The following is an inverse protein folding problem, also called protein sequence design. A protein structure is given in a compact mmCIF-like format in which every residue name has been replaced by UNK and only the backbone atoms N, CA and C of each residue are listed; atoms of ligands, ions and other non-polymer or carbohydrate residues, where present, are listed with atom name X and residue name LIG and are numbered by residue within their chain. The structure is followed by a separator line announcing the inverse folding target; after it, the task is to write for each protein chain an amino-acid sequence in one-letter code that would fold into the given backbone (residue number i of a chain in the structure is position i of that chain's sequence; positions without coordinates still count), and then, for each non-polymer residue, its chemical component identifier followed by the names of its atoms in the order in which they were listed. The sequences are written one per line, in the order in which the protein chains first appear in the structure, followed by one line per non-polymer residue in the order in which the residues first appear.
data_IF_017844709335
#
_entry.id   IF_017844709335
#
_cell.length_a   1.000
_cell.length_b   1.000
_cell.length_c   1.000
_cell.angle_alpha   90.00
_cell.angle_beta   90.00
_cell.angle_gamma   90.00
#
_symmetry.space_group_name_H-M   'P 1'
#
loop_
_entity.id
_entity.type
_entity.pdbx_description
1 polymer ?
#
# COMPACT_ATOMS: atom_id res chain seq x y z
N UNK A 1 22.74 8.77 -9.65
CA UNK A 1 23.50 7.87 -9.26
C UNK A 1 24.98 7.58 -8.69
N UNK A 2 25.02 6.49 -8.64
CA UNK A 2 26.69 6.49 -8.06
C UNK A 2 26.71 4.46 -7.97
N UNK A 3 28.10 4.49 -8.19
CA UNK A 3 29.15 3.14 -8.49
C UNK A 3 28.91 2.80 -7.02
N UNK A 4 28.90 1.28 -6.37
CA UNK A 4 28.84 0.40 -5.62
C UNK A 4 31.02 0.24 -5.29
N UNK A 5 30.94 0.86 -3.97
CA UNK A 5 32.36 -0.16 -3.65
C UNK A 5 32.34 -1.47 -3.41
N UNK A 6 33.98 -2.00 -4.05
CA UNK A 6 34.06 -3.13 -3.78
C UNK A 6 33.70 -3.86 -2.81
N UNK A 7 32.89 -4.80 -2.97
CA UNK A 7 32.98 -5.91 -1.51
C UNK A 7 31.41 -5.64 -0.92
N UNK A 8 30.77 -4.47 -1.32
CA UNK A 8 29.16 -3.96 -0.72
C UNK A 8 28.24 -5.18 -1.09
N UNK A 9 28.07 -5.93 -0.22
CA UNK A 9 26.39 -6.68 -0.78
C UNK A 9 25.38 -5.58 -0.92
N UNK A 10 24.20 -6.69 -0.96
CA UNK A 10 22.86 -5.82 -1.46
C UNK A 10 21.98 -5.73 -0.16
N UNK A 11 22.65 -6.63 0.61
CA UNK A 11 21.71 -6.40 2.26
C UNK A 11 22.59 -5.50 2.95
N UNK A 12 23.99 -4.49 2.56
CA UNK A 12 24.22 -3.38 3.22
C UNK A 12 24.05 -2.60 2.90
N UNK A 13 23.09 -2.10 1.48
CA UNK A 13 22.89 -1.03 0.54
C UNK A 13 21.43 -1.36 1.38
N UNK A 14 20.62 -2.30 1.27
CA UNK A 14 19.22 -2.42 2.22
C UNK A 14 19.46 -1.64 3.70
N UNK A 15 20.33 -2.52 4.47
CA UNK A 15 20.43 -1.65 5.51
C UNK A 15 21.19 -0.11 5.79
N UNK A 16 21.57 0.48 4.99
CA UNK A 16 22.07 2.04 4.75
C UNK A 16 20.65 2.54 4.41
N UNK A 17 20.16 2.61 3.21
CA UNK A 17 18.94 3.13 2.78
C UNK A 17 17.83 2.52 3.47
N UNK A 18 17.50 1.53 3.93
CA UNK A 18 16.17 1.25 4.43
C UNK A 18 16.06 2.26 5.93
N UNK A 19 14.52 2.76 6.21
CA UNK A 19 13.83 2.76 5.12
C UNK A 19 13.39 4.29 4.43
N UNK A 20 12.69 4.31 2.91
CA UNK A 20 13.59 5.38 2.48
C UNK A 20 12.93 6.81 2.85
N UNK A 21 13.69 7.76 2.68
CA UNK A 21 13.97 9.13 3.10
C UNK A 21 12.37 9.62 3.22
N UNK A 22 12.11 9.92 1.72
CA UNK A 22 10.44 10.36 1.41
C UNK A 22 9.05 10.06 2.36
N UNK A 23 9.32 8.45 3.65
CA UNK A 23 8.53 8.04 3.80
C UNK A 23 9.19 8.16 5.42
N UNK A 24 10.02 8.93 5.41
CA UNK A 24 10.42 9.50 7.37
C UNK A 24 10.78 10.75 7.40
N UNK A 25 11.21 10.91 7.22
CA UNK A 25 12.06 12.12 7.28
C UNK A 25 13.62 12.88 7.12
N UNK A 26 13.92 14.16 7.47
CA UNK A 26 15.56 14.65 7.71
C UNK A 26 15.36 15.14 9.12
N UNK A 27 16.47 15.07 10.17
CA UNK A 27 17.12 13.39 9.95
C UNK A 27 16.48 12.46 10.07
N UNK A 28 16.82 11.31 9.49
CA UNK A 28 16.28 10.45 9.56
C UNK A 28 15.46 9.51 11.00
N UNK A 29 17.15 9.14 12.09
CA UNK A 29 16.69 8.32 12.88
C UNK A 29 16.10 9.41 13.68
N UNK A 30 15.70 10.86 13.79
CA UNK A 30 15.32 11.38 14.97
C UNK A 30 13.86 11.61 14.26
N UNK A 31 13.71 11.56 12.78
CA UNK A 31 12.37 11.20 12.08
C UNK A 31 11.50 10.28 12.45
N UNK A 32 12.12 9.02 12.25
CA UNK A 32 11.50 7.95 13.01
C UNK A 32 10.94 7.73 14.61
N UNK A 33 12.11 7.85 15.14
CA UNK A 33 11.36 8.33 16.39
C UNK A 33 10.55 9.36 16.97
N UNK A 34 10.29 10.39 16.13
CA UNK A 34 8.82 11.10 16.36
C UNK A 34 7.53 10.37 16.20
N UNK A 35 8.11 9.56 14.59
CA UNK A 35 6.95 8.45 14.18
C UNK A 35 6.50 7.63 14.58
N UNK A 36 7.43 7.26 15.84
CA UNK A 36 7.40 6.03 16.43
C UNK A 36 6.39 6.57 17.74
N UNK A 37 6.88 7.65 18.39
CA UNK A 37 6.66 8.57 19.35
C UNK A 37 4.88 8.81 18.96
N UNK A 38 4.12 9.12 17.81
CA UNK A 38 2.67 9.51 17.47
C UNK A 38 2.06 9.12 16.93
N UNK A 39 2.47 8.11 16.30
CA UNK A 39 1.54 6.50 15.59
C UNK A 39 0.92 5.63 16.67
N UNK A 40 -0.39 5.66 16.99
CA UNK A 40 -0.93 4.37 17.35
C UNK A 40 -0.61 2.92 17.46
N UNK A 41 0.23 2.64 16.42
CA UNK A 41 0.83 1.43 15.69
C UNK A 41 1.59 1.33 14.80
N UNK A 42 2.29 -0.04 14.85
CA UNK A 42 3.58 0.00 14.03
C UNK A 42 2.90 -0.09 12.47
N UNK A 43 3.38 0.21 11.20
CA UNK A 43 3.36 0.52 10.14
C UNK A 43 3.25 -0.78 9.21
N UNK A 44 3.35 -1.45 9.39
CA UNK A 44 4.00 -3.14 9.29
C UNK A 44 4.63 -3.26 7.89
N UNK A 45 3.45 -3.18 6.38
CA UNK A 45 3.79 -3.04 5.37
C UNK A 45 4.06 -2.10 4.68
N UNK A 46 3.47 -0.91 5.76
CA UNK A 46 3.45 0.31 4.99
C UNK A 46 4.64 1.23 5.60
N UNK A 47 5.35 2.00 3.96
CA UNK A 47 6.37 2.60 4.22
C UNK A 47 7.09 1.19 3.99
N UNK A 48 7.21 0.25 4.47
CA UNK A 48 8.13 -0.97 3.61
C UNK A 48 8.59 -1.41 2.25
N UNK A 49 9.42 -1.90 1.99
CA UNK A 49 9.53 -2.06 0.98
C UNK A 49 8.82 -3.63 -0.35
N UNK A 50 8.59 -3.34 -1.43
CA UNK A 50 8.23 -4.51 -2.49
C UNK A 50 8.82 -4.66 -3.14
N UNK A 51 9.01 -5.60 -4.17
CA UNK A 51 9.88 -5.94 -4.83
C UNK A 51 10.53 -7.06 -5.34
N UNK A 52 11.76 -7.39 -5.78
CA UNK A 52 12.60 -8.57 -6.29
C UNK A 52 13.87 -8.42 -6.38
N UNK A 53 14.29 -9.95 -5.46
CA UNK A 53 15.93 -10.02 -5.79
C UNK A 53 16.45 -11.01 -6.69
N UNK A 54 17.03 -11.28 -7.03
CA UNK A 54 17.62 -12.04 -8.28
C UNK A 54 18.55 -12.59 -7.85
N UNK A 55 18.87 -14.15 -8.74
CA UNK A 55 19.83 -15.04 -7.86
C UNK A 55 21.22 -14.33 -8.69
N UNK A 56 21.35 -13.59 -9.27
CA UNK A 56 22.32 -12.94 -10.37
C UNK A 56 22.96 -11.56 -9.60
N UNK A 57 21.95 -11.01 -8.22
CA UNK A 57 22.81 -9.37 -7.90
C UNK A 57 21.45 -8.77 -8.05
N UNK A 58 20.73 -8.91 -9.27
CA UNK A 58 19.65 -7.79 -9.53
C UNK A 58 18.93 -7.60 -8.09
N UNK A 59 18.78 -6.45 -8.38
CA UNK A 59 17.72 -6.09 -7.14
C UNK A 59 16.73 -5.08 -7.67
N UNK A 60 15.16 -4.82 -7.37
CA UNK A 60 14.50 -3.58 -7.71
C UNK A 60 13.39 -3.82 -6.59
N UNK A 61 13.69 -2.62 -5.40
CA UNK A 61 12.48 -2.61 -4.67
C UNK A 61 11.57 -1.14 -4.70
N UNK A 62 10.32 -0.96 -4.24
CA UNK A 62 10.25 0.16 -4.57
C UNK A 62 9.32 0.00 -3.02
N UNK A 63 8.51 1.17 -2.41
CA UNK A 63 8.29 1.72 -1.39
C UNK A 63 7.04 1.44 -1.46
N UNK A 64 6.38 0.63 -0.17
CA UNK A 64 4.98 0.18 -0.02
C UNK A 64 3.85 1.39 0.34
N UNK A 65 3.76 2.52 -0.79
CA UNK A 65 3.10 3.03 -0.68
C UNK A 65 1.52 2.64 -1.23
N UNK A 66 0.50 3.48 -1.49
CA UNK A 66 -0.85 3.03 -2.03
C UNK A 66 -0.73 1.59 -2.03
N UNK A 67 -1.16 0.86 -1.16
CA UNK A 67 -0.88 -0.69 -1.07
C UNK A 67 -2.44 -0.61 0.03
N UNK A 68 -2.92 -2.36 -0.57
CA UNK A 68 -4.02 -2.56 0.87
C UNK A 68 -3.27 -4.03 1.11
N UNK A 69 -3.67 -3.75 2.54
CA UNK A 69 -3.38 -4.95 3.22
C UNK A 69 -4.38 -5.97 3.30
N UNK A 70 -4.80 -7.16 2.76
CA UNK A 70 -6.04 -7.70 2.68
C UNK A 70 -5.66 -8.62 3.87
N UNK A 71 -6.31 -8.83 5.21
CA UNK A 71 -6.21 -10.16 6.02
C UNK A 71 -7.25 -10.59 7.04
N UNK A 72 -7.88 -11.70 7.22
CA UNK A 72 -8.98 -11.56 7.71
C UNK A 72 -10.16 -11.12 7.42
N UNK A 73 -10.35 -11.13 5.74
CA UNK A 73 -11.53 -10.52 5.83
C UNK A 73 -11.39 -9.41 5.67
N UNK A 74 -10.44 -8.48 6.68
CA UNK A 74 -10.76 -7.26 6.43
C UNK A 74 -9.52 -6.29 5.44
N UNK A 75 -9.35 -5.13 4.70
CA UNK A 75 -8.69 -4.63 4.18
C UNK A 75 -7.89 -2.81 4.61
N UNK A 76 -7.32 -2.91 5.21
CA UNK A 76 -6.36 -2.03 5.45
C UNK A 76 -5.50 -0.87 4.56
N UNK A 77 -5.54 0.22 4.75
CA UNK A 77 -4.48 0.90 3.89
C UNK A 77 -4.38 2.29 4.73
N UNK A 78 -3.39 2.48 4.96
CA UNK A 78 -2.29 3.83 5.48
C UNK A 78 -1.71 4.78 4.44
N UNK A 79 -2.15 6.23 4.86
CA UNK A 79 -1.70 7.37 4.03
C UNK A 79 -0.94 8.53 5.38
N UNK A 80 -0.07 9.02 4.07
CA UNK A 80 0.74 10.03 5.48
C UNK A 80 1.05 11.17 3.86
N UNK A 81 1.86 12.10 4.66
CA UNK A 81 1.85 13.35 4.18
C UNK A 81 3.57 13.81 5.06
N UNK A 82 4.77 14.74 3.91
CA UNK A 82 5.72 15.45 4.78
C UNK A 82 5.36 16.14 5.93
N UNK A 83 5.44 16.65 6.30
CA UNK A 83 5.43 17.90 7.57
C UNK A 83 6.76 18.76 7.36
N UNK A 84 6.37 19.86 6.83
CA UNK A 84 7.38 20.84 7.14
C UNK A 84 6.98 22.31 8.31
N UNK A 85 7.66 22.77 8.36
CA UNK A 85 7.77 24.14 9.10
C UNK A 85 6.59 25.38 8.56
N UNK A 86 6.32 25.48 7.32
CA UNK A 86 5.67 25.85 6.48
C UNK A 86 3.89 25.04 6.16
N UNK A 87 3.53 24.06 6.79
CA UNK A 87 2.99 23.03 6.41
C UNK A 87 1.64 23.34 7.31
N UNK A 88 0.59 23.46 6.40
CA UNK A 88 -0.92 23.98 7.06
C UNK A 88 -1.37 22.29 7.38
N UNK A 89 -2.16 22.72 9.07
CA UNK A 89 -2.72 21.27 9.28
C UNK A 89 -3.80 20.53 8.56
N UNK A 90 -4.82 21.62 8.50
CA UNK A 90 -5.40 21.10 7.59
C UNK A 90 -5.70 21.03 6.06
N UNK A 91 -4.45 21.31 5.46
CA UNK A 91 -4.08 20.88 3.70
C UNK A 91 -3.54 19.59 4.24
N UNK A 92 -2.94 19.44 5.25
CA UNK A 92 -2.23 18.01 5.06
C UNK A 92 -2.71 17.09 5.43
N UNK A 93 -3.77 17.20 6.52
CA UNK A 93 -5.19 16.19 6.91
C UNK A 93 -5.70 16.13 5.18
N UNK A 94 -6.53 16.97 5.29
CA UNK A 94 -7.15 16.66 3.38
C UNK A 94 -6.36 16.00 2.15
N UNK A 95 -4.79 16.43 2.08
CA UNK A 95 -3.67 15.18 1.30
C UNK A 95 -3.98 14.08 1.63
N UNK A 96 -3.68 13.78 3.00
CA UNK A 96 -3.44 12.28 3.43
C UNK A 96 -5.12 11.91 2.91
N UNK A 97 -6.69 12.15 3.43
CA UNK A 97 -7.90 11.82 2.92
C UNK A 97 -8.12 11.47 1.48
N UNK A 98 -7.31 12.47 0.72
CA UNK A 98 -7.44 12.53 -0.79
C UNK A 98 -6.55 11.18 -1.41
N UNK A 99 -5.34 10.90 -1.12
CA UNK A 99 -4.29 9.45 -1.10
C UNK A 99 -5.35 8.52 -0.32
N UNK A 100 -6.00 8.17 0.53
CA UNK A 100 -6.52 7.42 0.73
C UNK A 100 -8.12 6.81 0.13
N UNK A 101 -8.59 7.88 -0.14
CA UNK A 101 -10.01 8.07 -1.63
C UNK A 101 -9.61 7.10 -2.59
N UNK A 102 -8.70 7.43 -3.07
CA UNK A 102 -8.17 6.81 -4.79
C UNK A 102 -8.29 5.25 -4.21
N UNK A 103 -7.51 4.43 -2.97
CA UNK A 103 -7.41 3.04 -2.70
C UNK A 103 -8.79 2.63 -2.20
N UNK A 104 -9.55 3.28 -1.34
CA UNK A 104 -10.70 2.84 -0.68
C UNK A 104 -11.72 2.82 -2.29
N UNK A 105 -11.83 4.20 -2.97
CA UNK A 105 -12.69 3.43 -4.96
C UNK A 105 -12.28 2.60 -5.41
N UNK A 106 -10.97 1.83 -5.44
CA UNK A 106 -10.56 0.82 -6.25
C UNK A 106 -11.24 -0.56 -5.21
N UNK A 107 -10.71 -0.17 -3.91
CA UNK A 107 -11.96 -1.87 -3.33
C UNK A 107 -13.38 -1.49 -3.75
N UNK A 108 -14.32 -0.49 -3.40
CA UNK A 108 -15.85 -0.15 -3.73
C UNK A 108 -15.83 -0.73 -4.88
N UNK A 109 -14.64 -0.13 -6.15
CA UNK A 109 -15.33 -1.03 -7.40
C UNK A 109 -15.17 -2.20 -7.61
N UNK A 110 -14.18 -2.54 -6.79
CA UNK A 110 -14.28 -4.21 -6.93
C UNK A 110 -15.21 -5.20 -6.64
N UNK A 111 -16.01 -4.85 -4.89
CA UNK A 111 -17.10 -5.45 -4.72
C UNK A 111 -18.60 -4.93 -5.01
N UNK A 112 -18.73 -3.68 -5.52
CA UNK A 112 -19.67 -3.86 -7.15
C UNK A 112 -19.76 -4.81 -8.23
N UNK A 113 -18.51 -5.10 -8.61
CA UNK A 113 -18.18 -6.15 -9.67
C UNK A 113 -18.81 -7.66 -9.05
N UNK A 114 -18.37 -7.79 -8.25
CA UNK A 114 -18.43 -9.22 -7.76
C UNK A 114 -20.08 -9.12 -6.92
N UNK A 115 -20.55 -8.34 -6.48
CA UNK A 115 -22.34 -8.53 -6.28
C UNK A 115 -22.95 -8.39 -7.74
N UNK A 116 -22.73 -7.81 -8.52
CA UNK A 116 -23.11 -7.55 -9.79
C UNK A 116 -22.95 -9.32 -10.57
N UNK A 117 -22.03 -10.35 -10.41
CA UNK A 117 -21.35 -11.03 -11.18
C UNK A 117 -22.06 -12.43 -10.44
N UNK A 118 -22.75 -12.32 -9.33
CA UNK A 118 -23.37 -12.87 -8.13
C UNK A 118 -24.86 -12.96 -8.78
N UNK A 119 -25.40 -11.22 -9.09
CA UNK A 119 -26.53 -11.69 -9.33
C UNK A 119 -26.97 -11.87 -10.53
N UNK A 120 -26.21 -11.88 -11.79
CA UNK A 120 -25.94 -12.86 -13.30
C UNK A 120 -26.40 -13.91 -13.08
N UNK A 121 -25.56 -14.07 -12.04
CA UNK A 121 -25.86 -16.05 -11.53
C UNK A 121 -26.48 -16.58 -11.05
N UNK A 122 -27.47 -15.85 -10.41
CA UNK A 122 -28.63 -16.49 -9.82
C UNK A 122 -29.71 -15.93 -11.09
N UNK A 123 -29.94 -14.96 -11.82
CA UNK A 123 -30.71 -15.13 -12.81
C UNK A 123 -30.79 -15.58 -13.99
N UNK A 124 -29.31 -16.30 -14.34
CA UNK A 124 -29.26 -16.98 -15.53
C UNK A 124 -29.13 -18.72 -14.84
N UNK A 125 -29.25 -19.33 -13.34
CA UNK A 125 -29.58 -20.19 -12.62
C UNK A 125 -31.12 -20.47 -12.63
N UNK A 126 -31.96 -19.01 -12.50
CA UNK A 126 -33.49 -19.29 -12.32
C UNK A 126 -33.87 -19.63 -13.67
N UNK A 127 -33.16 -18.57 -14.86
CA UNK A 127 -33.95 -18.71 -16.31
C UNK A 127 -33.85 -20.66 -16.92
N UNK A 128 -32.32 -21.08 -16.21
CA UNK A 128 -32.41 -22.15 -16.74
C UNK A 128 -33.47 -23.11 -15.78
N UNK A 129 -33.66 -22.99 -14.88
CA UNK A 129 -34.82 -23.92 -14.21
C UNK A 129 -36.44 -23.73 -14.65
N UNK A 130 -36.74 -22.35 -14.97
CA UNK A 130 -37.65 -21.84 -15.75
C UNK A 130 -37.81 -22.98 -17.10
N UNK A 131 -36.69 -23.03 -17.99
CA UNK A 131 -36.92 -23.23 -19.19
C UNK A 131 -36.87 -25.12 -19.23
N UNK A 132 -36.38 -25.64 -17.63
CA UNK A 132 -36.49 -27.80 -17.48
C UNK A 132 -37.75 -27.82 -17.16
N UNK A 133 -38.72 -26.82 -16.61
CA UNK A 133 -40.18 -27.15 -16.55
C UNK A 133 -40.88 -26.89 -17.27
N UNK A 134 -40.50 -26.48 -18.76
CA UNK A 134 -41.47 -26.05 -19.69
C UNK A 134 -40.91 -27.47 -20.43
N UNK A 135 -40.40 -28.19 -20.55
CA UNK A 135 -40.19 -29.22 -21.25
C UNK A 135 -40.63 -30.73 -20.83
#
# INVERSE_FOLDING_TARGET
AGQLQDGITFCDILRAMFPGGSITGAPKIRSMEIIDETEPTARGVYTGSIGFIGIDGCACLNIAIRTIIITNQKAFTQTGGGIVADSDPEAEWQETITKARALLAGIKATQKSKQRIVDIKKINKKSKAILSELK
#
